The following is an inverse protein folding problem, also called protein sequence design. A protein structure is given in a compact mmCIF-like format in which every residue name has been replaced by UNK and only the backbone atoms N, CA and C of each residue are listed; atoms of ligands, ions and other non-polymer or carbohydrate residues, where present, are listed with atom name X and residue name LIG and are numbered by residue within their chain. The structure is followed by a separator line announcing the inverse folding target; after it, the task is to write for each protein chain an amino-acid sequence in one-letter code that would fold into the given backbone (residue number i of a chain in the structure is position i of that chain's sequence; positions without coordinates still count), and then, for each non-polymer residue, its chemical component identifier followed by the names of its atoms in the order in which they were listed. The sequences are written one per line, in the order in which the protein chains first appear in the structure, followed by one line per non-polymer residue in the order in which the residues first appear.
data_IF_998741782272
#
_entry.id   IF_998741782272
#
_cell.length_a   1.000
_cell.length_b   1.000
_cell.length_c   1.000
_cell.angle_alpha   90.00
_cell.angle_beta   90.00
_cell.angle_gamma   90.00
#
_symmetry.space_group_name_H-M   'P 1'
#
loop_
_entity.id
_entity.type
_entity.pdbx_description
1 polymer ?
#
# COMPACT_ATOMS: atom_id res chain seq x y z
N UNK A 1 17.32 -0.19 15.27
CA UNK A 1 15.87 -0.56 14.59
C UNK A 1 15.08 0.11 15.75
N UNK A 2 13.91 1.18 15.22
CA UNK A 2 13.43 1.32 16.01
C UNK A 2 12.10 0.17 16.58
N UNK A 3 11.65 0.18 17.77
CA UNK A 3 10.92 -0.85 18.29
C UNK A 3 9.39 -0.07 17.93
N UNK A 4 9.48 1.22 18.40
CA UNK A 4 8.38 1.98 18.70
C UNK A 4 8.25 3.26 17.99
N UNK A 5 7.30 3.96 17.87
CA UNK A 5 7.48 5.36 17.30
C UNK A 5 6.13 5.84 18.36
N UNK A 6 6.11 7.46 18.60
CA UNK A 6 5.35 8.30 18.79
C UNK A 6 4.82 9.07 17.31
N UNK A 7 3.11 9.08 17.47
CA UNK A 7 2.52 9.53 16.23
C UNK A 7 1.24 10.44 17.25
N UNK A 8 1.37 11.61 16.31
CA UNK A 8 0.30 12.82 16.84
C UNK A 8 -0.55 12.77 15.88
N UNK A 9 -2.06 12.07 16.05
CA UNK A 9 -3.29 12.32 15.38
C UNK A 9 -4.47 12.86 16.37
N UNK A 10 -4.31 14.05 15.39
CA UNK A 10 -5.28 15.76 15.72
C UNK A 10 -4.78 15.55 17.07
N UNK A 11 -5.57 15.50 18.42
CA UNK A 11 -5.07 16.19 19.56
C UNK A 11 -4.61 14.98 20.59
N UNK A 12 -4.58 13.70 19.58
CA UNK A 12 -4.27 12.64 20.69
C UNK A 12 -3.01 12.14 20.39
N UNK A 13 -1.87 11.67 21.02
CA UNK A 13 -0.60 11.06 20.68
C UNK A 13 -0.92 9.62 21.27
N UNK A 14 -0.68 8.81 20.18
CA UNK A 14 -0.14 7.65 20.14
C UNK A 14 1.22 6.82 20.22
N UNK A 15 1.55 5.64 20.89
CA UNK A 15 2.22 4.78 20.71
C UNK A 15 1.76 3.65 19.45
N UNK A 16 2.95 3.62 18.11
CA UNK A 16 2.89 2.48 17.26
C UNK A 16 4.02 1.76 17.54
N UNK A 17 3.45 0.66 17.54
CA UNK A 17 4.82 -0.70 17.78
C UNK A 17 5.29 -0.98 16.42
N UNK A 18 6.53 -1.19 16.06
CA UNK A 18 6.35 -1.48 14.60
C UNK A 18 7.51 -2.61 14.49
N UNK A 19 7.49 -3.32 15.49
CA UNK A 19 8.02 -4.78 15.59
C UNK A 19 7.38 -5.86 14.62
N UNK A 20 6.17 -5.87 13.84
CA UNK A 20 5.59 -6.68 13.05
C UNK A 20 5.38 -5.64 11.62
N UNK A 21 6.04 -4.90 11.26
CA UNK A 21 6.19 -4.43 9.81
C UNK A 21 7.82 -4.70 9.89
N UNK A 22 8.13 -4.76 7.96
CA UNK A 22 9.33 -5.19 7.66
C UNK A 22 10.27 -3.60 7.77
N UNK A 23 11.30 -3.67 7.42
CA UNK A 23 12.37 -2.75 7.62
C UNK A 23 11.84 -1.36 6.30
N UNK A 24 11.56 -1.91 5.23
CA UNK A 24 11.17 -0.80 4.54
C UNK A 24 9.81 -0.27 4.86
N UNK A 25 8.26 -1.29 5.04
CA UNK A 25 7.21 -0.53 6.13
C UNK A 25 7.56 0.36 6.95
N UNK A 26 8.12 -0.01 7.97
CA UNK A 26 9.20 0.59 8.59
C UNK A 26 9.25 2.18 8.67
N UNK A 27 10.37 1.90 7.89
CA UNK A 27 10.90 3.13 7.44
C UNK A 27 9.52 3.98 6.65
N UNK A 28 8.45 3.94 6.09
CA UNK A 28 7.93 4.38 5.25
C UNK A 28 6.38 5.25 6.76
N UNK A 29 6.15 4.30 7.49
CA UNK A 29 5.91 4.82 8.87
C UNK A 29 6.67 5.80 9.26
N UNK A 30 7.76 5.92 9.75
CA UNK A 30 8.59 6.56 10.40
C UNK A 30 8.66 8.47 9.41
N UNK A 31 8.38 7.89 8.19
CA UNK A 31 8.62 8.92 6.95
C UNK A 31 7.57 9.56 7.09
N UNK A 32 6.05 8.87 7.49
CA UNK A 32 4.80 9.54 6.90
C UNK A 32 4.42 10.18 8.44
N UNK A 33 5.00 9.43 9.91
CA UNK A 33 4.49 9.81 11.05
C UNK A 33 5.21 11.16 11.81
N UNK A 34 6.80 11.15 11.57
CA UNK A 34 7.59 11.46 12.06
C UNK A 34 7.72 13.68 12.18
N UNK A 35 7.27 14.10 12.90
CA UNK A 35 7.34 15.31 13.35
C UNK A 35 5.89 16.05 12.51
N UNK A 36 5.25 15.23 12.10
CA UNK A 36 3.59 15.40 11.88
C UNK A 36 2.66 15.45 12.70
N UNK A 37 1.83 16.36 12.72
CA UNK A 37 0.77 16.03 13.64
C UNK A 37 -0.16 16.21 12.51
N UNK A 38 -0.55 14.97 12.33
CA UNK A 38 -2.01 14.41 11.10
C UNK A 38 -3.17 14.71 11.62
N UNK A 39 -4.30 14.88 10.65
CA UNK A 39 -5.28 14.74 11.36
C UNK A 39 -6.08 13.64 10.41
N UNK A 40 -7.26 13.13 11.42
CA UNK A 40 -7.87 12.17 10.81
C UNK A 40 -8.42 11.86 9.35
N UNK A 41 -8.93 12.90 9.04
CA UNK A 41 -9.01 13.68 7.51
C UNK A 41 -7.38 12.96 6.43
N UNK A 42 -6.75 13.42 7.05
CA UNK A 42 -5.69 13.04 6.47
C UNK A 42 -5.12 11.00 6.28
N UNK A 43 -5.45 10.28 7.56
CA UNK A 43 -5.60 9.31 7.74
C UNK A 43 -6.43 8.51 6.95
N UNK A 44 -7.84 8.91 6.55
CA UNK A 44 -8.63 8.79 5.78
C UNK A 44 -8.05 9.06 4.47
N UNK A 45 -8.26 9.83 3.91
CA UNK A 45 -7.54 10.52 2.79
C UNK A 45 -6.37 9.26 2.01
N UNK A 46 -5.37 8.86 2.85
CA UNK A 46 -4.00 7.98 2.78
C UNK A 46 -4.52 6.59 2.24
N UNK A 47 -5.49 5.84 3.02
CA UNK A 47 -6.22 5.07 2.58
C UNK A 47 -6.88 5.16 1.97
N UNK A 48 -7.96 6.05 1.40
CA UNK A 48 -8.64 5.80 0.20
C UNK A 48 -7.81 5.71 -0.97
N UNK A 49 -6.73 6.54 -0.85
CA UNK A 49 -5.68 6.87 -2.07
C UNK A 49 -5.10 5.17 -2.23
N UNK A 50 -4.74 4.75 -1.18
CA UNK A 50 -4.02 3.29 -1.57
C UNK A 50 -5.48 2.25 -1.83
N UNK A 51 -6.10 2.21 -1.46
CA UNK A 51 -7.88 1.73 -2.16
C UNK A 51 -7.54 1.86 -3.43
N UNK A 52 -7.58 3.27 -4.02
CA UNK A 52 -7.62 3.59 -5.27
C UNK A 52 -6.53 2.84 -5.99
N UNK A 53 -5.22 2.90 -5.99
CA UNK A 53 -3.64 2.67 -6.42
C UNK A 53 -4.14 1.09 -6.50
N UNK A 54 -4.63 0.48 -5.84
CA UNK A 54 -4.45 -1.19 -5.71
C UNK A 54 -5.96 -1.55 -6.76
N UNK A 55 -6.81 -1.12 -6.95
CA UNK A 55 -8.11 -0.88 -7.92
C UNK A 55 -7.25 -0.65 -9.27
N UNK A 56 -6.32 0.37 -9.60
CA UNK A 56 -5.98 0.64 -10.86
C UNK A 56 -4.87 -0.38 -11.14
N UNK A 57 -4.07 -0.74 -9.94
CA UNK A 57 -3.29 -2.15 -10.50
C UNK A 57 -3.87 -3.40 -10.66
N UNK A 58 -4.93 -3.43 -9.97
CA UNK A 58 -5.52 -5.01 -10.55
C UNK A 58 -6.32 -4.91 -11.95
N UNK A 59 -6.82 -3.78 -12.47
CA UNK A 59 -7.12 -3.60 -13.59
C UNK A 59 -6.29 -3.45 -14.56
N UNK A 60 -4.99 -2.98 -14.22
CA UNK A 60 -3.89 -3.21 -15.61
C UNK A 60 -3.27 -4.76 -14.95
N UNK A 61 -3.48 -5.60 -14.37
CA UNK A 61 -3.26 -6.88 -14.25
C UNK A 61 -4.15 -7.68 -15.53
N UNK A 62 -5.56 -7.35 -14.90
CA UNK A 62 -6.49 -7.93 -16.14
C UNK A 62 -6.36 -7.38 -17.27
N UNK A 63 -5.75 -6.69 -17.57
CA UNK A 63 -5.37 -6.08 -19.06
C UNK A 63 -4.68 -6.84 -19.97
N UNK A 64 -3.27 -7.11 -19.02
CA UNK A 64 -2.10 -7.79 -19.05
C UNK A 64 -2.01 -9.30 -19.30
N UNK A 65 -3.63 -10.00 -18.23
CA UNK A 65 -3.84 -11.10 -18.40
C UNK A 65 -4.55 -11.54 -19.70
N UNK A 66 -5.65 -10.34 -20.27
CA UNK A 66 -6.30 -10.71 -21.41
C UNK A 66 -5.68 -10.23 -22.53
N UNK A 67 -4.39 -10.08 -22.69
CA UNK A 67 -3.13 -9.96 -23.68
C UNK A 67 -2.97 -11.05 -23.37
N UNK A 68 -2.34 -11.80 -22.74
CA UNK A 68 -1.74 -13.08 -22.69
C UNK A 68 -2.79 -14.68 -22.65
N UNK A 69 -3.73 -14.31 -22.79
CA UNK A 69 -4.83 -14.89 -23.26
C UNK A 69 -5.19 -14.68 -24.73
N UNK A 70 -5.30 -13.55 -25.52
CA UNK A 70 -5.36 -13.21 -26.71
C UNK A 70 -3.76 -13.93 -27.64
N UNK A 71 -3.26 -14.06 -26.72
CA UNK A 71 -1.56 -14.15 -27.35
C UNK A 71 -1.64 -15.90 -27.65
N UNK A 72 -2.24 -16.79 -26.74
CA UNK A 72 -2.51 -17.82 -26.57
C UNK A 72 -3.09 -18.87 -27.53
N UNK A 73 -4.05 -18.71 -28.67
CA UNK A 73 -4.79 -19.23 -29.06
C UNK A 73 -3.70 -20.11 -30.73
N UNK A 74 -2.46 -19.54 -30.40
CA UNK A 74 -1.55 -20.98 -31.79
C UNK A 74 -0.79 -21.99 -31.25
N UNK A 75 -1.25 -21.96 -29.94
CA UNK A 75 -0.40 -23.22 -29.32
C UNK A 75 -1.14 -24.90 -29.00
N UNK A 76 -1.67 -24.98 -29.85
CA UNK A 76 -2.81 -26.34 -29.68
C UNK A 76 -3.51 -26.35 -30.83
N UNK A 77 -2.64 -26.99 -31.91
CA UNK A 77 -2.95 -27.16 -33.12
C UNK A 77 -1.67 -27.64 -34.03
N UNK A 78 -1.51 -28.79 -33.34
CA UNK A 78 -1.05 -30.23 -34.30
C UNK A 78 -0.42 -31.17 -32.72
N UNK A 79 -1.25 -32.28 -32.97
CA UNK A 79 -0.92 -33.48 -32.69
C UNK A 79 -2.02 -34.36 -33.38
#
# INVERSE_FOLDING_TARGET
MYKKIHIQVAEKCFELELQNFDAPTQKELIDFFENKTITIDQILKAYISKIQENQQMSQKISQILEKIHALLPNCVSEI
#
